data_IF_347819045068
#
_entry.id   IF_347819045068
#
_cell.length_a   1.000
_cell.length_b   1.000
_cell.length_c   1.000
_cell.angle_alpha   90.00
_cell.angle_beta   90.00
_cell.angle_gamma   90.00
#
_symmetry.space_group_name_H-M   'P 1'
#
loop_
_entity.id
_entity.type
_entity.pdbx_description
1 polymer ?
#
# COMPACT_ATOMS: atom_id res chain seq x y z
N UNK A 1 47.14 -44.81 8.01
CA UNK A 1 44.99 -45.05 8.18
C UNK A 1 44.30 -44.36 8.93
N UNK A 2 44.94 -42.94 9.05
CA UNK A 2 44.26 -42.08 10.25
C UNK A 2 43.43 -41.24 9.75
N UNK A 3 43.60 -40.31 9.25
CA UNK A 3 43.96 -38.80 8.94
C UNK A 3 42.21 -38.87 8.01
N UNK A 4 42.22 -39.65 7.53
CA UNK A 4 40.86 -39.88 6.51
C UNK A 4 39.39 -39.32 7.30
N UNK A 5 39.28 -40.01 8.66
CA UNK A 5 38.13 -39.90 9.56
C UNK A 5 38.02 -38.55 10.50
N UNK A 6 38.68 -37.90 10.20
CA UNK A 6 38.75 -36.48 11.19
C UNK A 6 38.13 -35.41 10.20
N UNK A 7 38.26 -35.49 8.71
CA UNK A 7 37.61 -34.46 7.94
C UNK A 7 36.33 -34.98 7.91
N UNK A 8 35.63 -35.54 8.42
CA UNK A 8 34.06 -35.61 8.47
C UNK A 8 33.12 -34.68 9.07
N UNK A 9 34.00 -34.32 10.54
CA UNK A 9 33.03 -33.28 11.70
C UNK A 9 33.53 -32.07 11.13
N UNK A 10 34.10 -31.16 10.41
CA UNK A 10 33.53 -30.08 9.91
C UNK A 10 32.68 -30.04 9.13
N UNK A 11 32.00 -30.89 8.01
CA UNK A 11 31.07 -30.15 6.85
C UNK A 11 29.41 -30.53 7.65
N UNK A 12 29.35 -29.20 7.57
CA UNK A 12 27.80 -28.70 7.89
C UNK A 12 27.31 -28.11 9.26
N UNK A 13 27.56 -27.62 10.02
CA UNK A 13 26.44 -26.59 10.67
C UNK A 13 25.45 -26.98 9.25
N UNK A 14 24.32 -28.39 9.33
CA UNK A 14 23.31 -27.63 9.02
C UNK A 14 22.33 -27.20 9.67
N UNK A 15 22.02 -25.81 8.82
CA UNK A 15 21.07 -24.50 9.04
C UNK A 15 19.37 -25.24 9.03
N UNK A 16 19.23 -25.69 10.18
CA UNK A 16 17.77 -26.33 10.19
C UNK A 16 17.13 -24.84 10.08
N UNK A 17 17.30 -24.90 8.78
CA UNK A 17 15.73 -24.00 8.28
C UNK A 17 14.39 -24.53 9.17
N UNK A 18 13.93 -23.78 10.15
CA UNK A 18 12.86 -23.68 10.80
C UNK A 18 11.83 -24.36 9.47
N UNK A 19 10.88 -25.29 8.97
CA UNK A 19 10.11 -25.53 8.20
C UNK A 19 9.13 -24.20 8.00
N UNK A 20 8.61 -23.91 7.51
CA UNK A 20 7.51 -23.01 7.16
C UNK A 20 8.31 -21.07 7.31
N UNK A 21 9.60 -21.35 8.02
CA UNK A 21 9.99 -19.79 7.54
C UNK A 21 10.07 -19.10 6.29
N UNK A 22 10.59 -19.75 5.07
CA UNK A 22 10.68 -19.20 3.57
C UNK A 22 9.31 -19.26 2.86
N UNK A 23 8.06 -20.04 3.26
CA UNK A 23 7.04 -19.84 2.71
C UNK A 23 6.20 -18.49 3.58
N UNK A 24 6.54 -18.22 4.88
CA UNK A 24 6.43 -16.89 5.74
C UNK A 24 6.65 -15.78 4.96
N UNK A 25 7.61 -15.88 4.48
CA UNK A 25 8.64 -14.76 3.75
C UNK A 25 8.25 -14.28 2.15
N UNK A 26 7.93 -15.71 1.46
CA UNK A 26 6.70 -15.73 0.63
C UNK A 26 5.49 -15.06 0.08
N UNK A 27 5.06 -15.87 1.25
CA UNK A 27 3.31 -14.76 1.53
C UNK A 27 3.79 -13.38 2.20
N UNK A 28 4.57 -13.06 2.68
CA UNK A 28 4.58 -11.75 3.14
C UNK A 28 5.07 -10.57 1.95
N UNK A 29 6.09 -10.96 1.23
CA UNK A 29 6.12 -10.18 -0.29
C UNK A 29 4.67 -10.48 -1.00
N UNK A 30 4.33 -11.29 -1.39
CA UNK A 30 2.80 -11.41 -2.18
C UNK A 30 1.98 -10.16 -1.44
N UNK A 31 1.70 -10.69 -0.10
CA UNK A 31 1.07 -9.23 0.47
C UNK A 31 1.46 -8.06 0.60
N UNK A 32 2.78 -7.61 0.50
CA UNK A 32 3.45 -6.58 0.15
C UNK A 32 3.09 -5.88 -1.57
N UNK A 33 3.29 -6.86 -2.41
CA UNK A 33 2.50 -6.44 -3.60
C UNK A 33 1.30 -5.95 -3.89
N UNK A 34 0.46 -7.13 -2.70
CA UNK A 34 -1.37 -6.40 -2.91
C UNK A 34 -1.46 -4.89 -2.64
N UNK A 35 -0.58 -4.68 -1.15
CA UNK A 35 -1.12 -3.75 -0.91
C UNK A 35 -0.71 -2.65 -1.58
N UNK A 36 1.03 -2.60 -2.40
CA UNK A 36 0.83 -1.83 -3.56
C UNK A 36 -0.16 -1.33 -4.52
N UNK A 37 -0.74 -2.80 -5.06
CA UNK A 37 -2.04 -2.40 -5.94
C UNK A 37 -3.08 -2.36 -5.92
N UNK A 38 -3.14 -1.92 -4.41
CA UNK A 38 -4.41 -1.12 -3.59
C UNK A 38 -4.18 0.46 -3.51
N UNK A 39 -2.86 0.57 -2.71
CA UNK A 39 -2.53 1.96 -2.58
C UNK A 39 -2.40 2.89 -4.22
N UNK A 40 -2.22 2.02 -5.07
CA UNK A 40 -2.17 2.83 -6.10
C UNK A 40 -3.54 3.40 -6.85
N UNK A 41 -4.21 1.73 -6.54
CA UNK A 41 -5.84 1.99 -6.90
C UNK A 41 -6.50 3.41 -6.07
N UNK A 42 -6.43 3.42 -4.89
CA UNK A 42 -7.03 4.75 -4.59
C UNK A 42 -6.45 6.04 -4.93
N UNK A 43 -4.79 6.17 -5.26
CA UNK A 43 -4.79 7.53 -5.81
C UNK A 43 -5.34 7.45 -7.06
N UNK A 44 -5.51 6.41 -8.42
CA UNK A 44 -6.39 6.74 -9.48
C UNK A 44 -7.93 6.91 -9.12
N UNK A 45 -8.99 6.30 -7.75
CA UNK A 45 -10.30 6.82 -7.70
C UNK A 45 -9.92 8.04 -7.14
N UNK A 46 -8.95 8.40 -6.05
CA UNK A 46 -8.97 10.03 -5.47
C UNK A 46 -8.58 11.23 -6.51
N UNK A 47 -8.08 10.74 -7.88
CA UNK A 47 -7.65 11.47 -8.40
C UNK A 47 -8.84 12.02 -9.54
N UNK A 48 -9.60 10.93 -9.68
CA UNK A 48 -10.89 10.97 -10.59
C UNK A 48 -12.20 11.53 -9.79
N UNK A 49 -12.31 10.95 -8.87
CA UNK A 49 -12.89 12.07 -7.64
C UNK A 49 -12.62 13.63 -7.23
N UNK A 50 -11.32 13.61 -6.84
CA UNK A 50 -10.46 15.44 -7.01
C UNK A 50 -11.26 16.14 -7.94
N UNK A 51 -11.05 15.43 -9.47
CA UNK A 51 -11.11 15.99 -10.99
C UNK A 51 -13.08 16.41 -10.55
N UNK A 52 -13.88 15.59 -10.29
CA UNK A 52 -15.35 15.55 -10.54
C UNK A 52 -15.76 16.47 -9.66
N UNK A 53 -15.22 16.49 -8.05
CA UNK A 53 -15.53 17.89 -6.99
C UNK A 53 -14.80 18.78 -7.38
N UNK A 54 -13.83 19.28 -8.08
CA UNK A 54 -13.41 20.53 -8.79
C UNK A 54 -14.47 21.47 -9.77
N UNK A 55 -14.84 20.16 -10.65
CA UNK A 55 -16.19 20.52 -11.64
C UNK A 55 -17.21 20.73 -10.92
N UNK A 56 -17.70 20.17 -10.00
CA UNK A 56 -19.01 20.71 -9.40
C UNK A 56 -18.74 21.79 -8.53
N UNK A 57 -17.68 22.85 -8.01
CA UNK A 57 -16.92 23.60 -7.13
C UNK A 57 -17.43 24.52 -8.23
N UNK A 58 -16.40 24.34 -9.60
CA UNK A 58 -16.67 25.43 -10.40
C UNK A 58 -17.80 25.69 -10.90
N UNK A 59 -19.02 24.62 -11.03
CA UNK A 59 -20.42 25.07 -11.32
C UNK A 59 -21.40 25.74 -10.80
N UNK A 60 -21.16 25.69 -9.71
CA UNK A 60 -21.53 26.13 -8.65
C UNK A 60 -21.23 27.57 -8.56
N UNK A 61 -20.00 28.20 -8.72
CA UNK A 61 -19.21 29.56 -8.67
C UNK A 61 -20.03 30.33 -9.51
N UNK A 62 -20.09 29.37 -11.15
CA UNK A 62 -20.65 29.60 -12.33
C UNK A 62 -22.34 30.34 -12.43
N UNK A 63 -22.77 29.50 -11.73
CA UNK A 63 -24.22 29.60 -10.91
C UNK A 63 -24.78 30.68 -10.15
N UNK A 64 -23.67 31.20 -9.70
CA UNK A 64 -23.97 33.08 -9.05
C UNK A 64 -24.55 32.51 -7.56
N UNK A 65 -24.76 30.93 -7.10
CA UNK A 65 -24.88 30.63 -6.13
C UNK A 65 -23.54 30.45 -5.29
N UNK A 66 -22.83 31.40 -4.26
CA UNK A 66 -21.86 31.72 -3.44
C UNK A 66 -21.78 30.54 -2.27
N UNK A 67 -22.65 29.64 -2.13
CA UNK A 67 -23.05 28.99 -1.80
C UNK A 67 -22.28 27.62 -1.20
N UNK A 68 -20.96 27.56 -0.68
CA UNK A 68 -20.75 25.97 -1.43
C UNK A 68 -21.55 24.98 -0.14
N UNK A 69 -22.50 24.15 -0.63
CA UNK A 69 -23.21 23.23 -0.22
C UNK A 69 -22.36 22.52 1.00
N UNK A 70 -22.97 22.28 1.72
CA UNK A 70 -22.37 21.18 2.72
C UNK A 70 -22.31 19.73 2.32
N UNK A 71 -22.65 19.25 1.22
CA UNK A 71 -22.91 18.49 0.27
C UNK A 71 -21.38 18.52 -0.48
N UNK A 72 -20.88 19.90 -1.19
CA UNK A 72 -19.85 19.62 -1.94
C UNK A 72 -18.13 19.56 -0.89
N UNK A 73 -18.49 20.44 0.38
CA UNK A 73 -17.13 20.39 0.83
C UNK A 73 -17.40 18.51 1.38
N UNK A 74 -18.36 18.33 1.90
CA UNK A 74 -18.32 16.46 2.71
C UNK A 74 -17.52 15.86 1.57
N UNK A 75 -18.33 16.12 0.62
CA UNK A 75 -17.59 15.06 -0.79
C UNK A 75 -16.34 15.39 -0.90
N UNK A 76 -15.65 16.81 -1.51
CA UNK A 76 -14.19 17.13 -1.20
C UNK A 76 -13.18 16.16 0.10
N UNK A 77 -14.19 16.42 1.47
CA UNK A 77 -13.06 15.64 2.50
C UNK A 77 -13.22 14.26 2.80
N UNK A 78 -14.35 13.55 1.62
CA UNK A 78 -14.44 12.35 1.21
C UNK A 78 -13.13 11.81 0.44
N UNK A 79 -12.90 12.46 -0.46
CA UNK A 79 -11.89 12.03 -1.39
C UNK A 79 -10.96 12.42 -1.08
N UNK A 80 -10.58 14.09 -0.18
CA UNK A 80 -9.25 13.78 0.82
C UNK A 80 -8.74 12.70 1.43
N UNK A 81 -9.99 12.10 2.65
CA UNK A 81 -9.26 10.87 3.45
C UNK A 81 -8.73 10.17 2.60
N UNK A 82 -9.67 9.42 1.20
CA UNK A 82 -9.60 8.17 0.67
C UNK A 82 -7.80 8.81 -0.33
N UNK A 83 -7.11 9.62 -0.58
CA UNK A 83 -5.96 9.80 -1.03
C UNK A 83 -5.52 9.64 0.19
N UNK A 84 -5.45 10.21 1.52
CA UNK A 84 -5.12 10.33 2.83
C UNK A 84 -4.88 8.37 3.23
N UNK A 85 -5.73 7.42 2.79
CA UNK A 85 -5.11 6.33 3.01
C UNK A 85 -4.62 5.84 1.82
N UNK A 86 -4.61 5.97 0.83
CA UNK A 86 -3.54 5.55 -0.32
C UNK A 86 -2.14 5.92 0.68
N UNK A 87 -1.82 7.21 0.64
CA UNK A 87 -0.48 7.72 1.51
C UNK A 87 -0.47 7.00 2.43
N UNK A 88 -1.02 6.61 3.90
CA UNK A 88 -1.26 5.67 4.68
C UNK A 88 -0.47 4.46 4.74
N UNK A 89 -1.35 3.64 3.35
CA UNK A 89 -0.72 2.49 3.16
C UNK A 89 0.74 2.60 2.43
N UNK A 90 1.12 3.30 1.83
CA UNK A 90 2.56 3.08 1.40
C UNK A 90 3.50 3.63 2.32
N UNK A 91 3.14 4.60 3.09
CA UNK A 91 3.64 4.82 4.80
C UNK A 91 4.14 3.81 5.68
N UNK A 92 3.02 3.11 5.56
CA UNK A 92 2.96 2.24 6.87
C UNK A 92 4.38 0.99 6.21
N UNK A 93 4.39 0.28 4.98
CA UNK A 93 4.82 -0.52 4.15
C UNK A 93 6.25 -0.01 4.00
N UNK A 94 6.63 1.67 4.46
CA UNK A 94 7.89 1.98 3.81
C UNK A 94 8.19 1.78 2.80
N UNK A 95 7.31 2.53 1.59
CA UNK A 95 7.57 2.62 0.32
C UNK A 95 8.00 4.29 0.47
#
# INVERSE_FOLDING_TARGET
MLGSFLLCSSSGMLRAQVPGIPEFYQASAEIRNHYFSFSDLAFVIGAITGLLGGLRVFANWQSGRHHIDAQVTGWLFSCLFLNLCGVFLRGLFRL
#
